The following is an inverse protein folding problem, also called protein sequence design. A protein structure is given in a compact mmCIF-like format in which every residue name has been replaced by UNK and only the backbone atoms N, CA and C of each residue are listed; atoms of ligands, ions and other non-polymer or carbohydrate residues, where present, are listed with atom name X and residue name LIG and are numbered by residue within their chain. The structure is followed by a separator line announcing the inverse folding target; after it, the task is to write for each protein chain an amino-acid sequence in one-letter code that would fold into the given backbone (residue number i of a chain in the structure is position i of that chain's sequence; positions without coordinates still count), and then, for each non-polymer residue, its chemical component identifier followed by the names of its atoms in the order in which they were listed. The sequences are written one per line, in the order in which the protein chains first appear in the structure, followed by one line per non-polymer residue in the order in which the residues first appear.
data_IF_928362465594
#
_entry.id   IF_928362465594
#
_cell.length_a   1.000
_cell.length_b   1.000
_cell.length_c   1.000
_cell.angle_alpha   90.00
_cell.angle_beta   90.00
_cell.angle_gamma   90.00
#
_symmetry.space_group_name_H-M   'P 1'
#
loop_
_entity.id
_entity.type
_entity.pdbx_description
1 polymer ?
#
# COMPACT_ATOMS: atom_id res chain seq x y z
N UNK A 1 -19.57 3.14 11.52
CA UNK A 1 -18.48 3.60 12.70
C UNK A 1 -16.76 2.74 12.79
N UNK A 2 -16.26 2.67 14.01
CA UNK A 2 -14.84 2.66 13.68
C UNK A 2 -15.13 0.88 13.12
N UNK A 3 -16.22 0.43 14.03
CA UNK A 3 -16.04 -1.14 13.88
C UNK A 3 -16.44 -1.50 12.16
N UNK A 4 -17.12 -1.04 11.33
CA UNK A 4 -17.00 -1.13 10.38
C UNK A 4 -15.91 -1.25 9.48
N UNK A 5 -15.23 -0.17 9.73
CA UNK A 5 -14.17 -0.16 9.09
C UNK A 5 -12.98 -1.46 9.35
N UNK A 6 -13.06 -1.46 10.79
CA UNK A 6 -12.13 -3.05 11.22
C UNK A 6 -12.21 -4.11 10.68
N UNK A 7 -13.85 -4.20 10.14
CA UNK A 7 -14.57 -5.44 9.26
C UNK A 7 -14.16 -5.37 7.63
N UNK A 8 -13.82 -4.01 7.69
CA UNK A 8 -13.25 -3.90 5.87
C UNK A 8 -11.70 -4.13 5.90
N UNK A 9 -10.89 -4.11 7.02
CA UNK A 9 -9.69 -4.10 6.69
C UNK A 9 -9.58 -6.01 6.84
N UNK A 10 -10.03 -6.30 7.98
CA UNK A 10 -10.45 -8.17 8.06
C UNK A 10 -10.96 -8.57 6.98
N UNK A 11 -11.79 -8.20 6.11
CA UNK A 11 -12.10 -8.92 4.77
C UNK A 11 -11.21 -8.25 3.64
N UNK A 12 -11.03 -7.13 3.35
CA UNK A 12 -9.47 -6.81 2.54
C UNK A 12 -8.87 -7.77 2.66
N UNK A 13 -7.94 -7.86 3.78
CA UNK A 13 -6.93 -8.77 4.10
C UNK A 13 -7.16 -10.59 3.39
N UNK A 14 -8.34 -11.23 4.19
CA UNK A 14 -8.81 -12.09 3.54
C UNK A 14 -9.47 -12.09 1.85
N UNK A 15 -9.72 -11.34 1.18
CA UNK A 15 -9.40 -11.54 -0.05
C UNK A 15 -8.09 -10.69 -0.62
N UNK A 16 -7.08 -11.10 -0.26
CA UNK A 16 -5.80 -10.39 -0.94
C UNK A 16 -6.31 -9.05 -1.56
N UNK A 17 -7.06 -7.76 -0.56
CA UNK A 17 -7.47 -7.05 -1.34
C UNK A 17 -5.97 -6.02 -1.81
N UNK A 18 -6.36 -4.52 -2.38
CA UNK A 18 -5.41 -4.23 -3.21
C UNK A 18 -5.00 -3.01 -2.11
N UNK A 19 -3.35 -2.61 -2.20
CA UNK A 19 -2.52 -1.43 -1.00
C UNK A 19 -2.86 -0.20 -1.91
N UNK A 20 -4.38 0.19 -2.41
CA UNK A 20 -4.65 1.46 -2.46
C UNK A 20 -6.45 0.90 -1.36
N UNK A 21 -6.64 0.34 -0.49
CA UNK A 21 -7.47 0.25 -0.02
C UNK A 21 -7.28 1.52 1.38
N UNK A 22 -6.00 1.13 2.25
CA UNK A 22 -5.82 2.39 3.01
C UNK A 22 -5.69 3.07 2.88
N UNK A 23 -5.60 3.85 1.59
CA UNK A 23 -5.65 4.75 1.05
C UNK A 23 -6.97 5.65 1.24
N UNK A 24 -7.90 4.85 0.50
CA UNK A 24 -9.08 4.95 0.65
C UNK A 24 -9.76 5.15 1.59
N UNK A 25 -9.92 3.79 2.57
CA UNK A 25 -10.70 4.09 3.98
C UNK A 25 -10.17 5.36 5.19
N UNK A 26 -8.69 5.43 4.63
CA UNK A 26 -8.14 6.28 5.59
C UNK A 26 -8.71 7.85 5.31
N UNK A 27 -9.33 7.89 4.35
CA UNK A 27 -10.13 8.74 3.62
C UNK A 27 -11.50 9.12 4.12
N UNK A 28 -11.89 8.34 4.03
CA UNK A 28 -13.26 8.33 4.02
C UNK A 28 -13.87 8.06 5.77
N UNK A 29 -13.20 7.63 6.69
CA UNK A 29 -12.61 8.14 8.10
C UNK A 29 -12.47 8.89 8.40
N UNK A 30 -11.51 9.85 7.96
CA UNK A 30 -11.20 11.43 8.12
C UNK A 30 -12.32 11.99 7.63
N UNK A 31 -13.30 11.67 6.37
CA UNK A 31 -14.41 12.56 6.30
C UNK A 31 -15.49 11.77 7.34
N UNK A 32 -15.72 11.20 8.29
CA UNK A 32 -16.59 10.39 8.99
C UNK A 32 -16.23 11.23 10.35
N UNK A 33 -14.33 11.57 10.87
CA UNK A 33 -14.17 11.39 12.05
C UNK A 33 -14.42 10.63 13.02
N UNK A 34 -13.57 9.44 11.93
CA UNK A 34 -13.52 8.08 12.60
C UNK A 34 -11.67 8.13 12.50
N UNK A 35 -11.08 7.85 14.22
CA UNK A 35 -9.87 7.25 13.99
C UNK A 35 -9.68 6.06 13.09
N UNK A 36 -8.57 6.15 12.25
CA UNK A 36 -8.47 4.87 11.26
C UNK A 36 -6.72 5.59 11.35
N UNK A 37 -5.80 4.59 11.00
CA UNK A 37 -4.40 4.56 10.45
C UNK A 37 -3.59 3.74 9.70
N UNK A 38 -2.30 3.80 9.25
CA UNK A 38 -1.72 2.24 8.82
C UNK A 38 -1.38 1.13 9.63
N UNK A 39 -1.50 1.52 11.07
CA UNK A 39 -1.04 0.37 12.19
C UNK A 39 -2.41 -0.32 12.40
N UNK A 40 -3.42 0.28 12.34
CA UNK A 40 -4.56 -0.68 12.23
C UNK A 40 -4.71 -1.69 11.29
N UNK A 41 -3.99 -1.38 10.11
CA UNK A 41 -4.55 -2.31 8.91
C UNK A 41 -3.36 -3.77 9.44
N UNK A 42 -2.18 -3.10 9.61
CA UNK A 42 -1.35 -4.05 10.19
C UNK A 42 -1.57 -5.00 11.50
N UNK A 43 -2.03 -4.49 12.66
CA UNK A 43 -2.46 -4.94 13.94
C UNK A 43 -4.13 -5.85 13.80
N UNK A 44 -4.84 -5.55 12.76
CA UNK A 44 -6.11 -6.13 12.31
C UNK A 44 -5.99 -7.19 11.10
N UNK A 45 -5.13 -6.85 10.30
CA UNK A 45 -5.26 -7.41 9.29
C UNK A 45 -4.07 -8.66 8.73
N UNK A 46 -3.05 -8.40 9.61
CA UNK A 46 -1.81 -9.23 9.05
C UNK A 46 -1.72 -10.70 8.95
N UNK A 47 -2.25 -11.06 9.93
CA UNK A 47 -2.53 -12.56 10.67
C UNK A 47 -3.51 -12.79 9.88
N UNK A 48 -4.76 -11.93 9.26
CA UNK A 48 -5.57 -12.60 8.53
C UNK A 48 -5.45 -13.35 7.51
N UNK A 49 -5.97 -14.84 7.56
CA UNK A 49 -5.35 -15.82 6.30
C UNK A 49 -5.68 -15.48 4.38
N UNK A 50 -4.99 -15.23 3.61
CA UNK A 50 -5.71 -15.55 1.92
C UNK A 50 -6.87 -16.75 2.05
N UNK A 51 -8.15 -16.57 1.39
CA UNK A 51 -8.76 -16.66 1.21
C UNK A 51 -9.20 -17.34 -0.56
N UNK A 52 -9.29 -15.95 -0.55
CA UNK A 52 -9.73 -15.83 -1.93
C UNK A 52 -8.26 -16.34 -2.90
N UNK A 53 -8.31 -17.36 -4.00
CA UNK A 53 -7.56 -17.52 -5.01
C UNK A 53 -8.21 -17.14 -6.55
N UNK A 54 -7.76 -15.82 -6.63
CA UNK A 54 -7.65 -14.56 -7.05
C UNK A 54 -6.89 -14.06 -7.92
N UNK A 55 -6.93 -13.31 -9.40
CA UNK A 55 -5.73 -12.87 -9.17
C UNK A 55 -5.67 -11.40 -9.15
N UNK A 56 -4.29 -10.87 -8.77
CA UNK A 56 -2.92 -11.30 -8.61
C UNK A 56 -2.07 -12.45 -7.67
N UNK A 57 -2.96 -12.96 -6.73
CA UNK A 57 -2.62 -14.09 -6.27
C UNK A 57 -2.53 -15.09 -6.02
N UNK A 58 -3.61 -15.33 -6.92
CA UNK A 58 -4.11 -16.68 -7.27
C UNK A 58 -4.96 -17.14 -8.54
N UNK A 59 -5.54 -18.18 -9.25
CA UNK A 59 -5.70 -17.73 -10.54
C UNK A 59 -6.84 -17.72 -11.18
N UNK A 60 -8.07 -17.35 -10.41
CA UNK A 60 -9.19 -16.82 -10.91
C UNK A 60 -9.61 -15.53 -11.33
N UNK A 61 -11.15 -15.11 -11.60
CA UNK A 61 -11.63 -14.07 -11.53
C UNK A 61 -12.06 -13.58 -11.01
N UNK A 62 -13.36 -12.17 -11.11
CA UNK A 62 -14.08 -12.03 -10.24
C UNK A 62 -15.80 -12.53 -10.50
N UNK A 63 -15.16 -13.49 -11.74
CA UNK A 63 -16.96 -14.11 -12.09
C UNK A 63 -16.80 -15.25 -11.34
N UNK A 64 -15.47 -16.23 -11.02
CA UNK A 64 -15.65 -17.33 -10.93
C UNK A 64 -15.56 -17.02 -9.34
N UNK A 65 -15.51 -16.03 -8.52
CA UNK A 65 -15.93 -15.34 -7.26
C UNK A 65 -17.06 -15.25 -6.88
N UNK A 66 -17.33 -14.28 -8.00
CA UNK A 66 -18.62 -13.95 -7.58
C UNK A 66 -19.79 -15.31 -7.21
N UNK A 67 -19.42 -16.28 -7.99
CA UNK A 67 -20.33 -17.74 -8.64
C UNK A 67 -20.16 -18.42 -6.87
N UNK A 68 -18.79 -18.76 -6.68
CA UNK A 68 -18.53 -19.13 -5.45
C UNK A 68 -18.78 -18.98 -4.24
N UNK A 69 -19.46 -17.64 -4.34
CA UNK A 69 -20.30 -17.04 -3.24
C UNK A 69 -19.96 -15.70 -2.87
N UNK A 70 -18.87 -15.39 -3.07
CA UNK A 70 -18.75 -13.66 -3.59
C UNK A 70 -18.31 -13.46 -1.43
N UNK A 71 -18.15 -12.07 -1.29
CA UNK A 71 -17.80 -11.37 -0.38
C UNK A 71 -18.50 -12.03 0.87
N UNK A 72 -20.39 -12.08 0.82
CA UNK A 72 -20.81 -12.84 1.67
C UNK A 72 -20.41 -14.16 2.54
N UNK A 73 -19.76 -14.78 0.85
CA UNK A 73 -19.19 -16.18 1.63
C UNK A 73 -17.80 -16.12 1.89
N UNK A 74 -17.01 -15.24 2.07
CA UNK A 74 -15.44 -14.43 2.79
C UNK A 74 -16.00 -13.92 4.58
N UNK A 75 -16.76 -13.27 4.36
CA UNK A 75 -17.33 -12.85 5.67
C UNK A 75 -18.06 -13.98 6.66
N UNK A 76 -18.56 -15.18 6.06
CA UNK A 76 -19.21 -15.93 7.09
C UNK A 76 -18.22 -16.88 7.62
N UNK A 77 -16.95 -17.57 6.45
CA UNK A 77 -16.02 -17.87 6.82
C UNK A 77 -15.22 -17.58 8.15
N UNK A 78 -15.02 -16.42 8.14
CA UNK A 78 -14.05 -15.47 8.88
C UNK A 78 -14.83 -15.19 10.31
N UNK A 79 -16.46 -15.46 10.12
CA UNK A 79 -17.64 -15.22 11.56
C UNK A 79 -17.87 -17.03 12.02
N UNK A 80 -16.87 -17.90 11.49
CA UNK A 80 -17.39 -19.28 11.78
C UNK A 80 -16.47 -19.28 12.32
N UNK A 81 -15.04 -19.24 11.61
CA UNK A 81 -13.49 -18.84 12.54
C UNK A 81 -13.18 -17.99 13.61
N UNK A 82 -13.93 -17.23 13.96
CA UNK A 82 -14.43 -15.84 15.18
C UNK A 82 -13.12 -15.20 14.78
N UNK A 83 -12.66 -14.99 13.35
CA UNK A 83 -11.98 -13.34 12.74
C UNK A 83 -12.78 -12.45 12.45
N UNK A 84 -14.01 -12.07 12.50
CA UNK A 84 -14.56 -10.97 12.15
C UNK A 84 -14.85 -10.34 13.54
N UNK A 85 -14.29 -9.66 13.52
CA UNK A 85 -14.38 -8.76 14.50
C UNK A 85 -15.50 -8.17 15.32
N UNK A 86 -16.39 -7.49 14.28
CA UNK A 86 -17.73 -7.03 14.80
C UNK A 86 -18.63 -7.60 13.55
N UNK A 87 -19.57 -8.86 14.15
CA UNK A 87 -20.59 -9.32 13.35
C UNK A 87 -21.84 -8.43 13.37
N UNK A 88 -21.73 -7.49 14.48
CA UNK A 88 -23.19 -7.15 15.06
C UNK A 88 -22.77 -5.42 14.09
N UNK A 89 -22.07 -5.12 13.22
CA UNK A 89 -22.01 -4.00 12.76
C UNK A 89 -23.02 -3.81 11.75
N UNK A 90 -23.82 -2.87 12.10
CA UNK A 90 -25.06 -2.41 11.34
C UNK A 90 -24.72 -2.30 9.91
N UNK A 91 -25.26 -2.33 8.66
CA UNK A 91 -25.89 -1.97 7.73
C UNK A 91 -26.77 -1.02 6.56
N UNK A 92 -26.71 -0.84 5.68
CA UNK A 92 -27.71 -0.10 4.94
C UNK A 92 -29.09 -0.61 5.15
N UNK A 93 -29.19 -2.05 5.26
CA UNK A 93 -30.60 -2.31 5.07
C UNK A 93 -31.43 -2.47 6.57
N UNK A 94 -30.32 -2.23 7.45
CA UNK A 94 -31.06 -2.21 9.42
C UNK A 94 -30.67 -3.89 9.84
N UNK A 95 -30.25 -4.72 8.92
CA UNK A 95 -29.30 -5.49 9.88
C UNK A 95 -27.73 -5.47 9.76
N UNK A 96 -27.72 -6.26 11.08
CA UNK A 96 -25.75 -6.36 11.44
C UNK A 96 -25.30 -7.18 9.64
N UNK A 97 -24.11 -6.64 10.18
CA UNK A 97 -23.39 -7.64 8.92
C UNK A 97 -23.18 -9.37 9.29
N UNK A 98 -23.61 -9.38 10.24
CA UNK A 98 -23.34 -11.48 10.70
C UNK A 98 -24.80 -11.41 9.98
N UNK A 99 -26.17 -10.83 10.49
CA UNK A 99 -27.05 -11.48 9.78
C UNK A 99 -27.01 -11.54 8.57
N UNK A 100 -26.89 -10.60 7.57
CA UNK A 100 -27.02 -10.66 6.42
C UNK A 100 -26.13 -11.62 5.82
N UNK A 101 -25.01 -12.13 6.37
CA UNK A 101 -23.81 -13.17 5.84
C UNK A 101 -24.39 -14.15 6.26
N UNK A 102 -24.88 -14.68 7.26
CA UNK A 102 -25.11 -16.09 7.94
C UNK A 102 -25.42 -17.50 7.25
N UNK A 103 -25.88 -17.37 6.38
CA UNK A 103 -26.35 -18.24 5.45
C UNK A 103 -25.46 -18.30 4.06
N UNK A 104 -24.81 -17.52 3.57
CA UNK A 104 -24.01 -17.28 2.75
C UNK A 104 -23.07 -18.64 2.58
N UNK A 105 -23.06 -19.67 1.64
CA UNK A 105 -22.09 -20.47 1.59
C UNK A 105 -20.87 -20.17 0.38
N UNK A 106 -19.69 -21.22 0.87
CA UNK A 106 -19.21 -21.29 -0.10
C UNK A 106 -19.27 -22.10 -1.22
N UNK A 107 -19.49 -21.70 -2.68
CA UNK A 107 -20.25 -23.23 -3.56
C UNK A 107 -19.54 -23.48 -4.09
N UNK A 108 -18.17 -23.00 -4.30
CA UNK A 108 -16.66 -23.40 -4.88
C UNK A 108 -15.56 -23.20 -4.13
N UNK A 109 -14.67 -24.68 -3.58
CA UNK A 109 -13.67 -24.29 -2.67
C UNK A 109 -12.16 -24.21 -3.14
N UNK A 110 -12.38 -24.33 -4.61
CA UNK A 110 -11.15 -24.46 -4.93
C UNK A 110 -11.21 -22.87 -4.99
N UNK A 111 -12.16 -21.82 -5.00
CA UNK A 111 -12.10 -20.47 -5.49
C UNK A 111 -11.91 -19.84 -4.16
N UNK A 112 -12.86 -20.10 -2.86
CA UNK A 112 -12.71 -19.57 -1.82
C UNK A 112 -12.86 -20.57 -1.28
N UNK A 113 -10.97 -20.57 -0.44
CA UNK A 113 -10.80 -21.26 0.59
C UNK A 113 -11.32 -21.28 1.89
N UNK A 114 -11.36 -22.32 3.00
CA UNK A 114 -12.01 -22.51 4.04
C UNK A 114 -10.85 -21.98 5.33
N UNK A 115 -11.22 -20.97 5.93
CA UNK A 115 -9.85 -20.68 7.10
C UNK A 115 -8.78 -21.62 7.51
N UNK A 116 -9.46 -22.76 7.61
CA UNK A 116 -8.75 -24.06 8.25
C UNK A 116 -7.37 -24.68 7.10
N UNK A 117 -7.86 -24.49 6.28
CA UNK A 117 -6.81 -24.46 5.10
C UNK A 117 -7.05 -23.33 4.24
N UNK A 118 -6.18 -22.19 4.39
CA UNK A 118 -5.94 -21.27 3.59
C UNK A 118 -4.77 -21.33 2.22
N UNK A 119 -5.21 -20.33 1.72
CA UNK A 119 -4.28 -20.43 0.51
C UNK A 119 -2.35 -19.99 1.25
N UNK A 120 -3.06 -18.81 1.96
CA UNK A 120 -1.69 -18.57 2.95
C UNK A 120 -2.14 -18.07 4.36
N UNK A 121 -0.79 -18.44 5.07
CA UNK A 121 -1.83 -18.20 6.41
C UNK A 121 -1.65 -16.36 6.62
N UNK A 122 -1.00 -15.96 6.63
CA UNK A 122 -1.04 -14.28 6.60
C UNK A 122 -0.72 -13.55 5.06
N UNK A 123 -2.16 -12.74 5.11
CA UNK A 123 -2.25 -11.95 3.39
C UNK A 123 -2.33 -10.43 3.95
N UNK A 124 -2.29 -10.26 4.95
CA UNK A 124 -2.63 -8.62 5.16
C UNK A 124 -1.42 -7.96 4.78
N UNK A 125 -1.39 -6.61 5.64
CA UNK A 125 -0.26 -5.40 4.95
C UNK A 125 0.77 -5.54 6.44
N UNK A 126 1.60 -5.52 5.96
CA UNK A 126 3.19 -4.87 6.85
C UNK A 126 3.23 -3.39 6.08
N UNK A 127 3.20 -2.58 7.84
CA UNK A 127 2.93 -1.21 7.60
C UNK A 127 4.83 -1.21 8.38
N UNK A 128 5.73 -0.15 7.32
CA UNK A 128 6.91 -0.02 7.53
C UNK A 128 7.26 1.03 7.80
N UNK A 129 8.12 1.93 8.94
CA UNK A 129 8.38 2.85 9.29
C UNK A 129 9.88 3.36 9.17
N UNK A 130 10.67 4.28 9.39
CA UNK A 130 12.10 4.62 9.27
C UNK A 130 12.91 5.68 8.98
N UNK A 131 13.90 5.91 8.69
CA UNK A 131 14.33 7.18 8.11
C UNK A 131 14.21 7.32 6.66
N UNK A 132 13.66 6.31 5.85
CA UNK A 132 13.14 6.48 4.41
C UNK A 132 12.02 6.60 4.50
N UNK A 133 10.91 6.72 5.20
CA UNK A 133 9.70 7.07 5.53
C UNK A 133 8.59 6.97 6.73
N UNK A 134 8.25 7.86 6.97
CA UNK A 134 6.82 7.42 8.38
C UNK A 134 6.14 6.23 8.52
N UNK A 135 5.63 5.97 7.14
CA UNK A 135 4.81 5.27 6.95
C UNK A 135 4.82 4.24 5.46
N UNK A 136 4.69 3.49 5.14
CA UNK A 136 4.50 2.89 3.71
C UNK A 136 4.18 1.50 4.09
N UNK A 137 3.01 1.05 3.05
CA UNK A 137 2.66 -0.22 3.10
C UNK A 137 3.53 -1.14 2.11
N UNK A 138 3.26 -2.57 2.23
CA UNK A 138 3.94 -3.80 2.08
C UNK A 138 2.76 -5.00 1.36
N UNK A 139 2.88 -5.82 0.59
CA UNK A 139 1.37 -6.64 0.43
C UNK A 139 1.93 -7.58 0.68
N UNK A 140 2.20 -8.40 1.52
CA UNK A 140 2.73 -10.23 1.97
C UNK A 140 1.94 -10.67 0.99
N UNK A 141 0.75 -11.09 0.32
CA UNK A 141 0.52 -12.32 0.03
C UNK A 141 1.13 -12.56 -1.48
N UNK A 142 1.52 -11.72 -1.79
CA UNK A 142 1.90 -11.62 -3.66
C UNK A 142 3.50 -11.96 -3.34
N UNK A 143 3.81 -12.26 -2.22
CA UNK A 143 5.76 -12.72 -2.15
C UNK A 143 5.49 -14.08 -2.56
N UNK A 144 6.56 -14.33 -3.91
CA UNK A 144 6.32 -15.41 -4.29
C UNK A 144 7.66 -15.98 -3.63
N UNK A 145 7.46 -17.36 -3.97
CA UNK A 145 8.91 -18.19 -3.29
C UNK A 145 10.00 -18.30 -3.76
N UNK A 146 9.96 -17.70 -4.99
CA UNK A 146 11.45 -16.85 -5.45
C UNK A 146 12.15 -15.71 -4.83
N UNK A 147 11.10 -14.62 -4.07
CA UNK A 147 11.29 -13.49 -3.73
C UNK A 147 11.68 -13.88 -2.36
N UNK A 148 10.94 -14.92 -1.47
CA UNK A 148 11.23 -15.50 -0.20
C UNK A 148 12.07 -15.49 0.19
N UNK A 149 13.19 -17.13 -0.79
CA UNK A 149 14.09 -17.31 -1.00
C UNK A 149 15.10 -16.75 -1.42
N UNK A 150 15.10 -16.02 -1.64
CA UNK A 150 16.09 -15.06 -2.17
C UNK A 150 16.39 -13.92 -1.07
N UNK A 151 15.60 -12.90 -0.49
CA UNK A 151 15.52 -12.07 0.23
C UNK A 151 15.13 -12.41 1.75
N UNK A 152 14.35 -13.47 2.03
CA UNK A 152 13.62 -13.18 3.11
C UNK A 152 13.76 -14.56 4.36
N UNK A 153 14.97 -15.45 4.09
CA UNK A 153 14.94 -16.84 4.06
C UNK A 153 16.76 -16.90 4.82
N UNK A 154 17.34 -15.72 5.19
CA UNK A 154 18.43 -15.80 6.37
C UNK A 154 17.93 -16.42 7.39
N UNK A 155 18.47 -17.65 7.74
CA UNK A 155 18.65 -17.99 9.32
C UNK A 155 18.88 -17.21 10.60
N UNK A 156 19.88 -16.31 10.42
CA UNK A 156 20.20 -15.64 11.17
C UNK A 156 19.64 -14.25 11.56
N UNK A 157 18.89 -13.96 10.04
CA UNK A 157 18.17 -12.66 10.23
C UNK A 157 16.61 -12.72 9.37
N UNK A 158 15.89 -13.83 9.97
CA UNK A 158 14.17 -13.80 8.67
C UNK A 158 13.77 -12.67 8.74
N UNK A 159 12.92 -12.85 7.45
CA UNK A 159 11.76 -11.90 7.25
C UNK A 159 12.55 -10.29 7.52
N UNK A 160 14.16 -10.11 6.75
CA UNK A 160 14.56 -9.04 6.79
C UNK A 160 15.79 -8.97 5.66
N UNK A 161 16.20 -8.26 4.83
CA UNK A 161 16.98 -8.49 3.63
C UNK A 161 17.56 -7.05 3.54
N UNK A 162 19.03 -6.63 3.07
CA UNK A 162 19.58 -5.67 2.82
C UNK A 162 20.20 -5.62 1.37
N UNK A 163 20.16 -4.23 0.83
CA UNK A 163 20.39 -3.99 -0.40
C UNK A 163 20.66 -2.52 -1.24
N UNK A 164 21.23 -2.47 -2.30
CA UNK A 164 21.73 -1.25 -2.94
C UNK A 164 20.66 -0.21 -3.91
N UNK A 165 20.38 0.75 -3.40
CA UNK A 165 19.18 1.67 -3.34
C UNK A 165 19.57 2.10 -5.21
N UNK A 166 18.63 2.21 -5.82
CA UNK A 166 18.86 2.50 -7.29
C UNK A 166 17.40 3.24 -7.46
N UNK A 167 17.67 4.50 -7.68
CA UNK A 167 17.13 5.61 -7.73
C UNK A 167 16.47 6.30 -8.51
N UNK A 168 15.38 6.23 -9.28
CA UNK A 168 14.51 6.52 -10.32
C UNK A 168 13.77 8.03 -9.98
N UNK A 169 13.67 9.12 -10.21
CA UNK A 169 13.10 10.26 -10.40
C UNK A 169 11.68 10.20 -11.40
N UNK A 170 10.97 9.29 -11.30
CA UNK A 170 9.06 9.29 -11.74
C UNK A 170 9.40 8.07 -13.07
N UNK A 171 8.43 7.33 -13.63
CA UNK A 171 8.75 6.63 -14.55
C UNK A 171 8.94 6.54 -16.21
N UNK A 172 9.33 8.21 -16.42
CA UNK A 172 9.95 8.22 -17.38
C UNK A 172 11.38 7.83 -17.73
N UNK A 173 11.95 8.25 -16.43
CA UNK A 173 13.60 7.89 -16.09
C UNK A 173 13.87 6.92 -15.52
N UNK A 174 13.22 6.03 -15.07
CA UNK A 174 13.12 4.28 -14.93
C UNK A 174 13.06 3.95 -16.29
N UNK A 175 11.92 3.75 -17.02
CA UNK A 175 12.12 3.29 -18.65
C UNK A 175 13.37 3.91 -19.28
N UNK A 176 13.58 5.09 -19.27
CA UNK A 176 15.06 5.37 -19.89
C UNK A 176 15.97 4.60 -19.11
N UNK A 177 16.49 4.23 -18.08
CA UNK A 177 17.87 4.12 -17.45
C UNK A 177 17.79 2.89 -16.85
N UNK A 178 16.52 2.16 -16.51
CA UNK A 178 16.56 0.85 -16.26
C UNK A 178 17.55 -0.42 -16.91
N UNK A 179 17.74 -0.03 -18.16
CA UNK A 179 18.61 -1.22 -18.85
C UNK A 179 19.96 -0.71 -18.86
N UNK A 180 20.35 0.46 -18.38
CA UNK A 180 21.87 1.39 -18.64
C UNK A 180 22.81 0.50 -17.90
N UNK A 181 23.36 -0.55 -18.37
CA UNK A 181 24.58 -0.73 -18.04
C UNK A 181 25.70 0.11 -16.95
N UNK A 182 25.50 1.15 -16.82
CA UNK A 182 26.14 2.09 -16.28
C UNK A 182 25.62 1.80 -14.34
N UNK A 183 24.08 1.59 -14.40
CA UNK A 183 23.80 1.40 -13.47
C UNK A 183 24.51 0.11 -12.49
N UNK A 184 24.87 -0.47 -12.51
CA UNK A 184 25.89 -1.82 -12.11
C UNK A 184 24.39 -2.74 -12.02
N UNK A 185 22.95 -2.77 -11.76
CA UNK A 185 21.93 -3.58 -11.13
C UNK A 185 22.00 -4.97 -11.06
N UNK A 186 22.44 -5.28 -9.75
CA UNK A 186 22.49 -6.98 -9.90
C UNK A 186 20.95 -7.72 -8.91
N UNK A 187 21.27 -8.53 -8.55
CA UNK A 187 20.18 -9.29 -7.52
C UNK A 187 19.77 -8.80 -6.51
N UNK A 188 20.98 -8.23 -5.92
CA UNK A 188 20.86 -7.56 -4.15
C UNK A 188 20.44 -5.95 -4.17
N UNK A 189 19.55 -5.38 -5.61
CA UNK A 189 19.27 -3.89 -6.26
C UNK A 189 18.06 -3.98 -5.67
N UNK A 190 17.52 -2.69 -5.06
CA UNK A 190 16.32 -2.46 -4.92
C UNK A 190 15.83 -1.23 -5.61
N UNK A 191 14.86 -1.31 -6.64
CA UNK A 191 14.67 -0.52 -7.34
C UNK A 191 13.88 0.83 -6.56
N UNK A 192 14.05 1.95 -6.86
CA UNK A 192 13.22 3.40 -5.48
C UNK A 192 12.87 4.02 -6.82
N UNK A 193 11.77 4.26 -7.18
CA UNK A 193 11.13 5.24 -7.94
C UNK A 193 10.65 6.36 -6.89
N UNK A 194 10.58 7.59 -7.02
CA UNK A 194 9.97 8.45 -6.36
C UNK A 194 9.82 9.96 -7.26
N UNK A 195 8.75 10.56 -6.73
CA UNK A 195 8.03 11.59 -7.09
C UNK A 195 7.13 11.41 -7.68
N UNK A 196 6.43 10.28 -7.49
CA UNK A 196 5.23 9.54 -7.68
C UNK A 196 3.83 9.58 -6.85
N UNK A 197 4.06 10.67 -6.16
CA UNK A 197 3.16 10.51 -4.57
C UNK A 197 2.03 12.04 -5.09
N UNK A 198 1.33 11.99 -3.89
CA UNK A 198 -0.07 13.10 -4.62
C UNK A 198 0.32 14.28 -4.70
N UNK A 199 1.70 14.82 -4.64
CA UNK A 199 2.00 16.19 -5.29
C UNK A 199 3.05 16.15 -6.05
N UNK A 200 4.16 15.21 -6.48
CA UNK A 200 5.13 15.05 -6.80
C UNK A 200 4.70 15.01 -8.20
N UNK A 201 4.04 13.62 -8.62
CA UNK A 201 3.40 13.33 -9.42
C UNK A 201 2.65 14.56 -11.08
N UNK A 202 2.04 15.06 -10.32
CA UNK A 202 0.53 15.06 -9.06
C UNK A 202 -0.48 14.02 -8.98
N UNK A 203 -0.70 13.82 -8.00
CA UNK A 203 -2.21 12.62 -8.11
C UNK A 203 -1.98 11.22 -7.75
N UNK A 204 -0.56 10.80 -7.52
CA UNK A 204 -0.35 9.77 -6.63
C UNK A 204 -0.37 8.55 -7.66
N UNK A 205 0.91 8.24 -8.45
CA UNK A 205 0.93 7.27 -9.62
C UNK A 205 1.12 5.54 -9.30
N UNK A 206 0.05 4.78 -9.95
CA UNK A 206 0.93 3.46 -9.90
C UNK A 206 2.42 2.99 -11.11
N UNK A 207 2.96 3.27 -10.39
CA UNK A 207 4.22 2.87 -10.95
C UNK A 207 5.56 2.36 -10.21
N UNK A 208 5.23 1.84 -8.94
CA UNK A 208 6.33 1.40 -8.06
C UNK A 208 6.23 -0.06 -8.49
N UNK A 209 5.29 -0.51 -9.35
CA UNK A 209 5.48 -1.89 -9.76
C UNK A 209 6.97 -2.43 -11.03
N UNK A 210 7.83 -2.04 -10.79
CA UNK A 210 8.90 -1.69 -11.44
C UNK A 210 9.22 -3.16 -11.72
N UNK A 211 10.12 -3.47 -13.15
CA UNK A 211 10.70 -4.93 -13.28
C UNK A 211 11.92 -5.14 -13.40
N UNK A 212 12.45 -5.77 -13.17
CA UNK A 212 13.96 -5.99 -13.29
C UNK A 212 14.74 -5.99 -14.55
N UNK A 213 15.86 -5.08 -14.49
CA UNK A 213 16.42 -5.20 -15.82
C UNK A 213 16.29 -6.54 -16.69
N UNK A 214 16.35 -5.94 -18.72
CA UNK A 214 16.31 -7.30 -19.40
C UNK A 214 17.44 -8.71 -19.16
N UNK A 215 18.64 -8.05 -18.28
CA UNK A 215 19.58 -9.00 -18.16
C UNK A 215 19.58 -10.08 -17.15
N UNK A 216 18.79 -9.49 -16.17
CA UNK A 216 18.01 -10.06 -14.92
C UNK A 216 17.26 -10.61 -15.31
N UNK A 217 16.25 -10.19 -15.92
CA UNK A 217 15.13 -11.46 -16.59
C UNK A 217 15.57 -12.81 -17.01
N UNK A 218 16.71 -12.51 -17.80
CA UNK A 218 17.25 -13.63 -18.76
C UNK A 218 17.90 -14.89 -17.87
N UNK A 219 18.23 -14.11 -16.76
CA UNK A 219 19.00 -14.99 -15.52
C UNK A 219 18.22 -15.84 -14.87
N UNK A 220 16.80 -15.58 -15.16
CA UNK A 220 15.78 -16.12 -13.86
C UNK A 220 15.64 -15.52 -13.02
N UNK A 221 15.83 -13.76 -12.81
CA UNK A 221 15.82 -13.33 -11.68
C UNK A 221 14.28 -12.22 -12.33
N UNK A 222 13.20 -13.02 -11.80
CA UNK A 222 11.77 -12.17 -12.36
C UNK A 222 11.47 -11.21 -10.97
N UNK A 223 11.88 -10.77 -10.12
CA UNK A 223 11.81 -9.94 -9.21
C UNK A 223 12.58 -9.37 -8.12
N UNK A 224 12.86 -7.87 -8.22
CA UNK A 224 14.26 -7.17 -7.81
C UNK A 224 12.39 -6.36 -6.46
N UNK A 225 13.34 -6.32 -4.86
CA UNK A 225 12.65 -5.54 -4.45
C UNK A 225 12.52 -4.00 -4.92
N UNK A 226 11.12 -3.70 -4.89
CA UNK A 226 10.89 -2.22 -4.98
C UNK A 226 10.06 -1.42 -4.45
N UNK A 227 10.52 -0.21 -4.33
CA UNK A 227 10.28 0.89 -3.12
C UNK A 227 9.87 2.33 -3.75
N UNK A 228 8.64 3.11 -3.27
CA UNK A 228 8.14 4.35 -3.67
C UNK A 228 7.12 5.29 -3.14
N UNK A 229 7.26 6.40 -3.25
CA UNK A 229 5.86 7.42 -2.74
C UNK A 229 4.85 7.19 -3.39
N UNK A 230 5.33 6.58 -4.85
CA UNK A 230 3.54 6.25 -5.51
C UNK A 230 2.96 4.96 -4.87
N UNK A 231 1.71 4.93 -5.67
CA UNK A 231 0.75 3.75 -5.78
C UNK A 231 1.58 2.17 -6.57
N UNK A 232 1.04 1.48 -6.61
CA UNK A 232 0.91 0.11 -7.69
C UNK A 232 -0.77 0.04 -7.89
N UNK A 233 -0.76 -0.38 -8.89
CA UNK A 233 -2.54 -1.25 -9.39
C UNK A 233 -2.27 -2.68 -8.65
N UNK A 234 -3.84 -2.44 -8.15
CA UNK A 234 -4.46 -3.56 -7.53
C UNK A 234 -4.28 -5.16 -7.70
N UNK A 235 -4.26 -5.10 -8.86
CA UNK A 235 -4.09 -6.28 -9.90
C UNK A 235 -2.02 -6.46 -10.10
N UNK A 236 -1.17 -5.51 -9.71
CA UNK A 236 -0.11 -6.02 -9.13
C UNK A 236 0.32 -7.60 -8.68
N UNK A 237 1.19 -8.15 -8.87
CA UNK A 237 1.34 -9.38 -8.06
C UNK A 237 3.13 -9.19 -7.77
N UNK A 238 3.52 -7.69 -8.14
CA UNK A 238 4.62 -7.52 -7.10
C UNK A 238 5.01 -6.86 -5.75
N UNK A 239 5.42 -7.73 -4.67
CA UNK A 239 5.86 -7.12 -3.54
C UNK A 239 6.18 -5.83 -3.05
N UNK A 240 5.95 -4.95 -3.49
CA UNK A 240 6.46 -3.41 -3.22
C UNK A 240 6.16 -3.00 -2.04
N UNK A 241 7.04 -2.14 -1.99
CA UNK A 241 6.48 -1.14 -0.71
C UNK A 241 6.25 -0.15 -1.15
N UNK A 242 4.79 0.24 -0.88
CA UNK A 242 4.27 1.47 -2.02
C UNK A 242 3.39 2.55 -0.52
N UNK A 243 3.25 3.61 -0.91
CA UNK A 243 2.49 4.48 -0.48
C UNK A 243 3.34 5.07 0.44
N UNK A 244 4.69 5.57 0.40
CA UNK A 244 5.85 5.92 1.19
C UNK A 244 5.08 7.43 1.38
N UNK A 245 4.58 7.83 2.67
CA UNK A 245 4.78 9.08 3.17
C UNK A 245 5.61 9.27 4.13
N UNK A 246 6.28 10.51 4.53
CA UNK A 246 6.33 12.03 3.38
C UNK A 246 6.92 11.39 2.13
N UNK A 247 6.24 11.47 0.93
CA UNK A 247 6.42 11.39 -0.30
C UNK A 247 8.03 12.93 -0.36
N UNK A 248 8.64 12.33 -1.45
CA UNK A 248 10.07 13.23 -1.91
C UNK A 248 9.66 14.48 -2.03
N UNK A 249 8.44 15.08 -3.24
CA UNK A 249 8.09 16.29 -3.18
C UNK A 249 7.79 17.10 -2.09
N UNK A 250 7.20 15.79 -0.52
CA UNK A 250 6.98 16.89 0.50
C UNK A 250 8.48 16.58 1.69
N UNK A 251 9.35 16.32 1.33
CA UNK A 251 10.86 16.42 2.04
C UNK A 251 10.78 15.15 2.49
N UNK A 252 9.96 14.20 2.63
CA UNK A 252 10.21 13.23 3.00
C UNK A 252 11.58 12.45 2.47
N UNK A 253 12.01 11.26 3.24
CA UNK A 253 13.54 10.24 3.43
C UNK A 253 13.92 9.87 2.36
N UNK A 254 12.87 9.79 0.87
CA UNK A 254 13.36 9.10 0.02
C UNK A 254 13.33 10.66 -0.85
N UNK A 255 13.39 11.78 -0.33
CA UNK A 255 14.23 12.72 -1.51
C UNK A 255 15.48 12.53 -1.78
N UNK A 256 16.10 12.31 -0.43
CA UNK A 256 17.49 12.58 -0.19
C UNK A 256 17.86 11.17 0.18
N UNK A 257 17.78 9.91 -0.73
CA UNK A 257 18.14 8.95 -1.14
C UNK A 257 19.06 8.67 -2.23
N UNK A 258 20.08 8.48 -2.09
CA UNK A 258 20.98 8.40 -3.85
C UNK A 258 21.19 6.89 -4.15
N UNK A 259 21.52 6.70 -5.46
CA UNK A 259 21.58 5.63 -5.64
C UNK A 259 23.07 4.95 -5.32
N UNK A 260 23.13 3.66 -5.23
CA UNK A 260 24.80 3.23 -4.09
C UNK A 260 24.30 3.14 -2.77
N UNK A 261 23.29 3.65 -2.45
CA UNK A 261 23.23 4.07 -0.46
C UNK A 261 23.01 2.43 -0.16
N UNK A 262 23.26 1.94 0.81
CA UNK A 262 22.56 0.52 1.72
C UNK A 262 20.98 0.80 2.75
N UNK A 263 20.17 -0.09 1.85
CA UNK A 263 18.89 -0.42 2.63
C UNK A 263 18.76 -1.24 3.37
N UNK A 264 18.49 -1.45 4.36
CA UNK A 264 17.54 -2.58 5.22
C UNK A 264 16.44 -2.49 5.37
N UNK A 265 15.37 -3.35 4.88
CA UNK A 265 13.92 -3.65 5.35
C UNK A 265 13.90 -4.93 6.08
N UNK A 266 12.92 -4.71 7.09
CA UNK A 266 12.73 -5.67 7.99
C UNK A 266 11.07 -5.74 8.77
N UNK A 267 10.96 -6.59 8.01
CA UNK A 267 9.23 -6.91 7.94
C UNK A 267 8.69 -7.51 9.29
N UNK A 268 9.80 -8.06 10.27
CA UNK A 268 9.30 -8.27 11.92
C UNK A 268 8.92 -7.03 12.39
N UNK A 269 10.03 -6.51 12.24
CA UNK A 269 10.20 -5.16 13.23
C UNK A 269 9.22 -3.82 12.34
N UNK A 270 8.95 -3.86 11.21
CA UNK A 270 8.19 -2.75 10.45
C UNK A 270 9.02 -1.67 10.08
N UNK A 271 10.22 -1.72 9.81
CA UNK A 271 11.43 -1.36 9.63
C UNK A 271 11.59 -1.19 8.50
N UNK A 272 12.21 0.34 7.46
CA UNK A 272 12.55 0.43 6.67
C UNK A 272 14.14 1.62 6.27
N UNK A 273 15.12 1.30 6.47
CA UNK A 273 15.95 2.21 7.07
C UNK A 273 17.33 2.37 6.02
N UNK A 274 17.56 3.80 5.48
CA UNK A 274 18.53 4.25 4.92
C UNK A 274 19.80 3.88 6.05
N UNK A 275 21.19 3.07 5.65
CA UNK A 275 21.76 2.60 6.29
C UNK A 275 22.89 3.47 6.30
N UNK A 276 22.82 5.13 6.20
CA UNK A 276 23.83 6.22 5.69
C UNK A 276 23.87 6.77 7.27
N UNK A 277 24.82 7.06 7.51
CA UNK A 277 25.22 8.07 8.94
C UNK A 277 24.58 9.60 8.77
N UNK A 278 23.94 9.63 10.18
CA UNK A 278 22.79 10.71 10.33
C UNK A 278 23.13 11.78 9.78
N UNK A 279 24.90 12.03 9.84
CA UNK A 279 25.42 13.73 9.74
C UNK A 279 25.27 13.81 8.07
N UNK A 280 25.17 12.57 7.42
CA UNK A 280 25.49 12.91 5.93
C UNK A 280 23.99 12.75 5.47
N UNK A 281 23.60 12.23 6.15
CA UNK A 281 21.71 12.49 5.50
C UNK A 281 21.57 14.06 6.03
N UNK A 282 21.72 14.18 6.76
CA UNK A 282 21.35 16.12 7.14
C UNK A 282 22.02 16.84 6.39
N UNK A 283 23.63 16.76 5.87
CA UNK A 283 23.80 17.52 5.02
C UNK A 283 23.19 16.87 3.74
N UNK A 284 22.55 16.42 3.29
CA UNK A 284 21.79 16.41 1.96
C UNK A 284 20.49 16.65 2.28
N UNK A 285 19.45 16.93 3.24
CA UNK A 285 18.48 17.89 3.44
C UNK A 285 18.47 19.05 3.17
N UNK A 286 20.11 19.60 4.05
CA UNK A 286 20.24 21.32 3.75
C UNK A 286 20.55 21.21 2.66
N UNK A 287 21.11 20.52 1.90
CA UNK A 287 21.66 20.86 0.22
C UNK A 287 20.27 20.80 -0.86
N UNK A 288 19.35 20.09 0.35
CA UNK A 288 18.06 19.90 -0.85
C UNK A 288 17.17 20.99 -0.43
N UNK A 289 17.33 21.43 0.47
CA UNK A 289 16.16 23.00 0.86
C UNK A 289 16.59 24.14 0.62
N UNK A 290 18.64 23.92 0.64
CA UNK A 290 19.03 25.19 -0.39
C UNK A 290 18.98 25.36 -1.88
N UNK A 291 18.56 24.03 -2.63
CA UNK A 291 18.08 24.14 -3.87
C UNK A 291 16.99 24.58 -3.86
N UNK A 292 16.33 24.74 -2.83
CA UNK A 292 14.48 25.21 -3.25
C UNK A 292 13.65 23.50 -3.26
N UNK A 293 13.91 22.80 -2.27
CA UNK A 293 13.24 21.59 -2.43
C UNK A 293 13.82 20.26 -3.43
N UNK A 294 12.61 19.41 -3.35
CA UNK A 294 12.76 18.13 -4.36
C UNK A 294 12.39 18.80 -5.84
N UNK A 295 13.00 18.34 -6.63
CA UNK A 295 12.41 18.96 -8.17
C UNK A 295 11.65 18.28 -8.69
N UNK A 296 9.78 18.57 -9.17
CA UNK A 296 8.93 17.53 -9.64
C UNK A 296 8.50 18.70 -10.67
N UNK A 297 7.50 18.18 -11.30
CA UNK A 297 6.86 18.78 -12.71
C UNK A 297 5.77 20.19 -12.29
N UNK A 298 6.14 21.16 -12.95
CA UNK A 298 5.33 22.62 -12.78
C UNK A 298 3.62 21.74 -12.72
N UNK A 299 2.26 22.89 -12.33
CA UNK A 299 1.10 22.33 -12.71
C UNK A 299 0.82 22.98 -13.58
N UNK A 300 0.21 21.79 -14.71
CA UNK A 300 0.02 22.28 -16.28
C UNK A 300 -1.60 22.67 -15.97
N UNK A 301 -2.82 22.49 -15.09
CA UNK A 301 -3.60 22.67 -14.90
C UNK A 301 -4.39 23.70 -13.80
N UNK A 302 -5.40 23.94 -13.64
CA UNK A 302 -5.65 24.81 -12.44
C UNK A 302 -6.15 23.77 -11.73
N UNK A 303 -6.35 22.59 -11.72
CA UNK A 303 -7.30 21.50 -10.71
C UNK A 303 -5.87 21.16 -9.94
N UNK A 304 -4.47 20.61 -11.11
CA UNK A 304 -3.52 20.32 -10.24
C UNK A 304 -2.63 21.15 -8.99
N UNK A 305 -2.86 22.63 -9.51
CA UNK A 305 -2.45 23.99 -8.35
C UNK A 305 -3.21 23.72 -7.74
N UNK A 306 -4.81 23.91 -7.71
CA UNK A 306 -5.51 23.23 -6.63
C UNK A 306 -5.31 22.48 -5.51
N UNK A 307 -5.17 21.12 -6.10
CA UNK A 307 -4.72 19.78 -5.64
C UNK A 307 -4.02 19.72 -4.45
N UNK A 308 -2.87 20.18 -5.77
CA UNK A 308 -1.14 20.22 -4.82
C UNK A 308 -1.38 21.06 -3.09
N UNK A 309 -1.90 22.53 -3.85
CA UNK A 309 -2.12 23.70 -2.83
C UNK A 309 -2.69 22.65 -1.49
N UNK A 310 -3.52 21.67 -1.20
CA UNK A 310 -4.92 21.37 -0.06
C UNK A 310 -4.23 19.79 -0.33
N UNK A 311 -3.59 18.65 -1.00
CA UNK A 311 -3.63 17.15 -0.62
C UNK A 311 -2.83 17.24 0.77
N UNK A 312 -3.50 16.42 1.29
CA UNK A 312 -2.54 15.34 2.32
C UNK A 312 -1.44 14.28 1.70
N UNK A 313 -1.03 13.58 2.70
CA UNK A 313 -0.14 12.32 2.12
C UNK A 313 -1.26 11.06 2.42
N UNK A 314 -0.46 9.99 2.19
CA UNK A 314 -1.32 8.85 1.91
C UNK A 314 -1.57 8.00 2.69
N UNK A 315 -0.75 8.23 3.65
CA UNK A 315 -0.77 7.74 4.83
C UNK A 315 -2.28 8.27 5.61
N UNK A 316 -2.84 9.65 5.39
CA UNK A 316 -3.53 10.45 5.75
C UNK A 316 -4.84 10.32 4.55
N UNK A 317 -5.01 9.44 3.45
CA UNK A 317 -5.95 9.55 2.83
C UNK A 317 -6.04 10.20 1.98
N UNK A 318 -4.96 10.80 1.57
CA UNK A 318 -4.99 11.63 0.61
C UNK A 318 -5.83 12.94 0.02
N UNK A 319 -6.97 13.09 1.48
CA UNK A 319 -7.71 13.88 1.04
C UNK A 319 -7.25 15.43 0.99
N UNK A 320 -8.91 16.63 0.62
CA UNK A 320 -8.27 17.81 0.40
C UNK A 320 -8.19 18.00 2.61
N UNK A 321 -7.27 18.83 2.81
CA UNK A 321 -6.93 18.85 4.24
C UNK A 321 -8.12 19.71 4.46
N UNK A 322 -8.77 20.62 3.79
CA UNK A 322 -9.48 21.64 4.41
C UNK A 322 -10.92 21.29 4.48
N UNK A 323 -11.15 20.01 3.46
CA UNK A 323 -12.51 19.26 3.53
C UNK A 323 -12.92 18.46 4.57
N UNK A 324 -12.12 17.81 4.98
CA UNK A 324 -12.36 17.15 6.16
C UNK A 324 -13.11 17.42 7.75
N UNK A 325 -12.98 18.94 7.58
CA UNK A 325 -13.48 20.01 8.69
C UNK A 325 -15.36 19.70 8.49
N UNK A 326 -15.69 19.70 6.85
CA UNK A 326 -17.10 19.93 6.91
C UNK A 326 -17.95 18.49 7.27
N UNK A 327 -18.46 18.55 8.36
CA UNK A 327 -19.20 17.09 8.88
C UNK A 327 -20.54 17.75 8.96
N UNK A 328 -21.57 15.86 8.12
CA UNK A 328 -22.77 16.49 8.89
C UNK A 328 -23.83 17.78 8.52
N UNK A 329 -23.21 18.10 6.88
CA UNK A 329 -23.52 19.74 6.79
C UNK A 329 -24.75 19.89 6.79
N UNK A 330 -25.77 18.98 6.29
CA UNK A 330 -27.30 18.61 6.02
C UNK A 330 -27.79 18.78 7.27
N UNK A 331 -27.17 17.93 8.41
CA UNK A 331 -28.24 18.25 9.95
C UNK A 331 -27.54 19.49 10.72
N UNK A 332 -26.83 19.57 10.24
CA UNK A 332 -25.77 21.13 10.83
C UNK A 332 -26.09 22.05 10.73
N UNK A 333 -26.49 22.14 9.30
CA UNK A 333 -26.82 23.71 8.60
C UNK A 333 -28.22 24.08 7.94
N UNK A 334 -28.74 22.30 7.66
CA UNK A 334 -30.11 22.58 7.15
C UNK A 334 -30.20 23.09 5.96
N UNK A 335 -30.86 23.11 5.27
CA UNK A 335 -31.18 23.85 3.94
C UNK A 335 -30.36 24.95 3.36
N UNK A 336 -29.77 24.54 1.85
CA UNK A 336 -28.80 26.41 1.98
C UNK A 336 -30.06 27.31 1.97
N UNK A 337 -29.63 28.91 1.73
CA UNK A 337 -30.14 29.68 1.64
C UNK A 337 -31.40 29.21 0.35
N UNK A 338 -32.36 29.50 -0.10
CA UNK A 338 -33.52 29.90 -0.70
C UNK A 338 -32.60 31.04 -2.12
N UNK A 339 -32.94 30.34 -3.36
CA UNK A 339 -32.16 31.22 -4.53
C UNK A 339 -32.74 32.19 -4.95
N UNK A 340 -33.94 32.30 -4.41
CA UNK A 340 -35.23 33.58 -4.66
C UNK A 340 -36.10 33.46 -3.55
#
# INVERSE_FOLDING_TARGET
TREAFENAIVVNSAIGGSTNAPIHLNAVARHLAVPLDNNDWQKLGLEIPLLVNMQPAGEYLGEDYFRAGGVPAVVNELMNAGLLPHAEAITVNGQSIGVNCAEAKVRDSNVIWPVAEPMLPNAGFVHLSGNLFDSAIMKISVISDEFRNRYLSNPDDPDAFEGTAIVFDGPEDYHQRIDDPALDIDENSMLVVRGAGPIGYPGGAEVVNMQAPSALLVQGIHSLPCIGDGRQSGTSGSPSIVNASPEAAAGGGLAILQTGDQIRIDLRQGTADMLVPEEQLNERRVALEEQGGFPYPESHTPWQEIQRSMVEQFDEGMVLKPAVKYQDTARTFGPPRNNH
#
